data_IF_470996547511
#
_entry.id   IF_470996547511
#
_cell.length_a   1.000
_cell.length_b   1.000
_cell.length_c   1.000
_cell.angle_alpha   90.00
_cell.angle_beta   90.00
_cell.angle_gamma   90.00
#
_symmetry.space_group_name_H-M   'P 1'
#
loop_
_entity.id
_entity.type
_entity.pdbx_description
1 polymer ?
#
# COMPACT_ATOMS: atom_id res chain seq x y z
N UNK A 1 -7.92 9.34 -11.01
CA UNK A 1 -8.22 8.98 -9.25
C UNK A 1 -9.18 8.27 -9.42
N UNK A 2 -10.72 9.70 -9.20
CA UNK A 2 -11.75 8.30 -9.38
C UNK A 2 -12.20 7.23 -10.20
N UNK A 3 -12.28 7.67 -11.43
CA UNK A 3 -12.09 6.66 -12.56
C UNK A 3 -11.65 5.47 -11.71
N UNK A 4 -9.92 5.41 -11.68
CA UNK A 4 -9.27 4.17 -10.79
C UNK A 4 -10.21 3.36 -9.91
N UNK A 5 -10.12 4.05 -8.98
CA UNK A 5 -11.52 3.97 -7.62
C UNK A 5 -12.38 2.82 -8.02
N UNK A 6 -13.37 3.43 -9.06
CA UNK A 6 -14.46 2.88 -9.84
C UNK A 6 -13.69 1.67 -10.01
N UNK A 7 -13.04 1.02 -11.10
CA UNK A 7 -12.46 -0.10 -11.63
C UNK A 7 -12.14 -0.65 -10.41
N UNK A 8 -11.29 -0.48 -9.76
CA UNK A 8 -10.96 -1.38 -8.52
C UNK A 8 -12.08 -1.47 -7.79
N UNK A 9 -13.34 -1.13 -7.39
CA UNK A 9 -14.69 -1.87 -7.19
C UNK A 9 -15.11 -2.39 -7.91
N UNK A 10 -14.92 -2.51 -9.70
CA UNK A 10 -15.84 -3.06 -10.43
C UNK A 10 -15.27 -4.40 -10.33
N UNK A 11 -14.25 -4.55 -10.20
CA UNK A 11 -13.38 -6.03 -10.01
C UNK A 11 -13.06 -6.86 -9.37
N UNK A 12 -13.26 -6.03 -8.05
CA UNK A 12 -13.58 -6.82 -7.04
C UNK A 12 -15.03 -6.90 -6.69
N UNK A 13 -15.89 -6.37 -7.29
CA UNK A 13 -17.53 -6.65 -7.12
C UNK A 13 -17.69 -8.15 -7.93
N UNK A 14 -17.11 -8.17 -9.22
CA UNK A 14 -17.15 -9.36 -10.15
C UNK A 14 -16.64 -10.66 -9.91
N UNK A 15 -15.33 -10.17 -9.04
CA UNK A 15 -15.00 -11.58 -8.99
C UNK A 15 -14.90 -12.45 -7.25
N UNK A 16 -15.78 -11.04 -6.73
CA UNK A 16 -16.44 -11.81 -5.10
C UNK A 16 -14.66 -12.99 -4.07
N UNK A 17 -13.95 -11.66 -3.80
CA UNK A 17 -12.53 -12.16 -3.19
C UNK A 17 -12.96 -12.44 -1.61
N UNK A 18 -13.53 -13.85 -1.41
CA UNK A 18 -14.09 -14.58 0.13
C UNK A 18 -12.84 -14.07 1.29
N UNK A 19 -13.90 -13.09 2.09
CA UNK A 19 -13.13 -12.73 3.39
C UNK A 19 -12.08 -11.70 2.64
N UNK A 20 -11.95 -10.93 1.84
CA UNK A 20 -11.45 -9.88 1.54
C UNK A 20 -11.92 -8.74 2.35
N UNK A 21 -11.37 -7.56 3.49
CA UNK A 21 -12.49 -6.74 3.99
C UNK A 21 -12.49 -5.35 2.58
N UNK A 22 -13.19 -5.65 2.34
CA UNK A 22 -13.51 -4.35 1.35
C UNK A 22 -15.08 -3.95 1.66
N UNK A 23 -15.82 -2.70 1.06
CA UNK A 23 -16.58 -1.89 1.50
C UNK A 23 -17.62 -2.92 -0.06
N UNK A 24 -19.03 -2.59 0.39
CA UNK A 24 -20.11 -2.99 -0.77
C UNK A 24 -20.57 -1.77 -1.24
N UNK A 25 -20.29 -2.05 -2.50
CA UNK A 25 -21.28 -0.94 -3.59
C UNK A 25 -22.19 -1.09 -4.07
N UNK A 26 -23.24 -0.08 -4.00
CA UNK A 26 -24.48 0.01 -4.36
C UNK A 26 -24.21 0.77 -5.85
N UNK A 27 -23.71 1.86 -5.89
CA UNK A 27 -23.65 2.50 -7.31
C UNK A 27 -22.16 3.11 -7.10
N UNK A 28 -21.86 3.21 -8.62
CA UNK A 28 -20.52 3.67 -8.78
C UNK A 28 -21.04 4.36 -10.41
N UNK A 29 -19.94 5.37 -10.69
CA UNK A 29 -20.19 6.22 -11.73
C UNK A 29 -18.73 7.17 -12.38
N UNK A 30 -18.34 6.51 -13.05
CA UNK A 30 -16.92 7.54 -13.94
C UNK A 30 -17.20 9.20 -14.01
N UNK A 31 -16.57 9.50 -13.91
CA UNK A 31 -16.02 11.09 -14.41
C UNK A 31 -16.76 11.37 -16.05
N UNK A 32 -16.28 10.16 -16.69
CA UNK A 32 -16.66 10.33 -18.41
C UNK A 32 -18.03 9.88 -18.84
N UNK A 33 -18.29 9.39 -17.55
CA UNK A 33 -19.66 8.61 -18.37
C UNK A 33 -20.83 9.99 -18.03
N UNK A 34 -21.72 10.69 -19.01
CA UNK A 34 -23.03 11.33 -18.95
C UNK A 34 -22.85 12.49 -18.08
N UNK A 35 -22.84 13.44 -18.46
CA UNK A 35 -22.82 14.96 -17.47
C UNK A 35 -24.10 15.35 -16.83
N UNK A 36 -24.82 14.50 -17.29
CA UNK A 36 -26.07 14.63 -16.29
C UNK A 36 -26.45 14.43 -14.91
N UNK A 37 -25.43 13.05 -14.43
CA UNK A 37 -25.50 12.65 -13.60
C UNK A 37 -23.90 13.44 -12.66
N UNK A 38 -23.56 13.54 -11.31
CA UNK A 38 -22.38 13.97 -10.91
C UNK A 38 -21.83 13.00 -10.71
N UNK A 39 -20.06 12.57 -11.22
CA UNK A 39 -19.54 11.30 -10.65
C UNK A 39 -19.32 11.03 -9.30
N UNK A 40 -19.64 9.70 -8.66
CA UNK A 40 -20.12 8.94 -7.63
C UNK A 40 -19.65 7.61 -7.33
N UNK A 41 -19.67 7.50 -5.80
CA UNK A 41 -19.28 5.62 -5.36
C UNK A 41 -20.16 6.07 -3.94
N UNK A 42 -21.37 5.28 -4.37
CA UNK A 42 -22.49 4.67 -3.06
C UNK A 42 -22.07 3.58 -2.66
N UNK A 43 -21.55 3.01 -1.36
CA UNK A 43 -21.21 2.21 -0.59
C UNK A 43 -21.54 2.35 0.63
N UNK A 44 -20.98 0.91 1.30
CA UNK A 44 -21.61 1.01 2.87
C UNK A 44 -20.72 2.19 3.56
N UNK A 45 -21.96 2.53 4.67
CA UNK A 45 -21.40 3.47 6.24
C UNK A 45 -21.32 2.46 7.07
N UNK A 46 -19.81 2.91 7.53
CA UNK A 46 -19.40 1.91 8.81
C UNK A 46 -19.23 2.75 9.71
N UNK A 47 -20.53 2.44 10.46
CA UNK A 47 -20.62 3.79 12.19
C UNK A 47 -19.69 3.41 13.05
N UNK A 48 -19.56 2.29 13.45
CA UNK A 48 -17.93 1.71 14.33
C UNK A 48 -16.61 1.28 13.81
N UNK A 49 -16.27 2.60 13.14
CA UNK A 49 -14.61 1.86 12.49
C UNK A 49 -14.15 3.32 13.18
N UNK A 50 -13.11 2.94 13.46
CA UNK A 50 -11.79 4.08 13.28
C UNK A 50 -10.72 3.68 12.44
N UNK A 51 -10.12 4.75 11.73
CA UNK A 51 -8.34 4.71 11.24
C UNK A 51 -7.64 4.85 12.41
N UNK A 52 -6.36 4.63 12.43
CA UNK A 52 -5.01 4.32 13.20
C UNK A 52 -5.14 6.12 12.78
N UNK A 53 -4.27 7.05 13.48
CA UNK A 53 -3.98 8.44 13.56
C UNK A 53 -2.36 8.05 12.92
N UNK A 54 -1.83 8.81 11.85
CA UNK A 54 -0.91 9.20 11.62
C UNK A 54 0.31 9.17 12.23
N UNK A 55 -0.17 9.73 13.83
CA UNK A 55 1.17 10.37 14.43
C UNK A 55 1.04 9.32 15.38
N UNK A 56 0.36 8.11 15.53
CA UNK A 56 0.10 6.88 16.10
C UNK A 56 1.19 5.62 15.68
N UNK A 57 1.84 4.87 16.41
CA UNK A 57 2.20 3.84 15.81
C UNK A 57 1.00 2.70 15.73
N UNK A 58 1.28 1.20 14.15
CA UNK A 58 0.76 0.60 14.42
C UNK A 58 1.15 -0.54 14.82
N UNK A 59 0.60 -1.36 15.42
CA UNK A 59 1.05 -2.09 16.55
C UNK A 59 1.18 -3.84 15.68
N UNK A 60 1.77 -4.55 16.19
CA UNK A 60 2.12 -5.77 15.31
C UNK A 60 0.97 -6.47 15.09
N UNK A 61 -0.26 -6.96 15.72
CA UNK A 61 -1.65 -7.57 15.37
C UNK A 61 -2.18 -6.66 14.32
N UNK A 62 -2.09 -5.01 14.36
CA UNK A 62 -2.72 -4.18 13.14
C UNK A 62 -1.77 -4.35 11.93
N UNK A 63 -0.33 -4.69 12.00
CA UNK A 63 0.33 -5.25 11.01
C UNK A 63 -0.26 -6.16 10.43
N UNK A 64 0.15 -7.83 10.83
CA UNK A 64 -0.38 -8.86 11.13
C UNK A 64 -1.73 -8.68 10.34
N UNK A 65 -2.91 -8.12 10.34
CA UNK A 65 -4.45 -8.09 10.21
C UNK A 65 -4.07 -7.52 8.84
N UNK A 66 -3.52 -6.10 8.49
CA UNK A 66 -3.11 -5.80 7.22
C UNK A 66 -2.49 -6.63 6.26
N UNK A 67 -1.11 -7.23 6.61
CA UNK A 67 -0.62 -8.26 5.64
C UNK A 67 -1.16 -9.32 5.40
N UNK A 68 -2.47 -9.99 6.26
CA UNK A 68 -3.22 -10.95 5.65
C UNK A 68 -4.15 -10.80 4.50
N UNK A 69 -4.76 -9.54 4.99
CA UNK A 69 -5.53 -8.43 3.79
C UNK A 69 -5.23 -8.39 2.09
N UNK A 70 -3.78 -8.26 2.94
CA UNK A 70 -3.01 -8.39 1.23
C UNK A 70 -2.91 -8.87 0.52
N UNK A 71 -2.27 -10.28 1.50
CA UNK A 71 -1.82 -11.52 0.93
C UNK A 71 -3.52 -12.06 0.28
N UNK A 72 -4.13 -11.70 0.91
CA UNK A 72 -5.36 -12.28 0.46
C UNK A 72 -5.88 -12.19 -0.97
N UNK A 73 -5.70 -10.84 -1.31
CA UNK A 73 -5.77 -10.46 -2.37
C UNK A 73 -5.17 -10.47 -3.29
N UNK A 74 -3.82 -10.35 -2.93
CA UNK A 74 -2.63 -10.80 -3.97
C UNK A 74 -3.09 -12.81 -4.42
N UNK A 75 -3.41 -13.50 -3.42
CA UNK A 75 -3.75 -14.83 -3.93
C UNK A 75 -4.30 -15.25 -4.43
N UNK A 76 -5.68 -14.26 -4.48
CA UNK A 76 -6.44 -14.62 -5.20
C UNK A 76 -6.66 -13.65 -6.63
N UNK A 77 -6.02 -13.11 -7.11
CA UNK A 77 -5.39 -12.29 -8.48
C UNK A 77 -4.63 -13.82 -9.09
N UNK A 78 -3.41 -14.19 -8.54
CA UNK A 78 -2.56 -15.41 -9.01
C UNK A 78 -3.28 -16.24 -8.91
N UNK A 79 -4.21 -16.86 -7.72
CA UNK A 79 -5.11 -17.77 -8.00
C UNK A 79 -6.07 -17.99 -8.78
N UNK A 80 -6.58 -17.23 -9.10
CA UNK A 80 -7.37 -17.06 -10.21
C UNK A 80 -6.72 -16.56 -12.03
N UNK A 81 -5.62 -16.35 -12.01
CA UNK A 81 -4.69 -15.46 -13.56
C UNK A 81 -5.80 -14.50 -13.81
N UNK A 82 -6.56 -13.79 -12.68
CA UNK A 82 -6.79 -12.61 -13.37
C UNK A 82 -6.14 -11.55 -13.90
N UNK A 83 -6.94 -10.98 -15.23
CA UNK A 83 -6.18 -9.99 -15.94
C UNK A 83 -6.27 -8.80 -15.00
N UNK A 84 -5.65 -8.16 -15.12
CA UNK A 84 -5.48 -6.74 -14.84
C UNK A 84 -4.39 -5.89 -15.91
N UNK A 85 -5.99 -4.92 -16.24
CA UNK A 85 -5.67 -3.95 -17.46
C UNK A 85 -4.22 -2.86 -16.77
N UNK A 86 -3.13 -3.13 -17.50
CA UNK A 86 -2.52 -2.10 -17.15
C UNK A 86 -2.37 -0.94 -17.54
N UNK A 87 -3.83 -0.49 -18.40
CA UNK A 87 -3.72 0.96 -19.24
C UNK A 87 -4.79 1.29 -18.28
N UNK A 88 -5.19 0.72 -17.50
CA UNK A 88 -6.22 1.22 -16.28
C UNK A 88 -5.88 1.29 -14.77
N UNK A 89 -4.58 0.17 -14.57
CA UNK A 89 -3.87 0.49 -13.22
C UNK A 89 -2.64 0.94 -13.73
N UNK A 90 -2.41 2.08 -13.41
CA UNK A 90 -0.86 2.40 -14.16
C UNK A 90 -0.43 2.68 -12.86
N UNK A 91 0.58 2.45 -12.33
CA UNK A 91 1.55 3.74 -11.46
C UNK A 91 1.93 5.19 -11.40
N UNK A 92 1.59 5.25 -10.67
CA UNK A 92 1.81 7.52 -10.23
C UNK A 92 2.87 7.46 -11.28
N UNK A 93 2.47 8.13 -12.19
CA UNK A 93 3.79 9.17 -13.10
C UNK A 93 4.14 10.10 -12.25
N UNK A 94 5.37 9.90 -11.69
CA UNK A 94 6.30 10.75 -11.21
C UNK A 94 6.91 11.23 -12.38
N UNK A 95 6.98 11.06 -13.69
CA UNK A 95 8.09 11.82 -14.43
C UNK A 95 7.03 13.38 -14.95
N UNK A 96 6.10 13.61 -14.67
CA UNK A 96 5.29 14.94 -14.65
C UNK A 96 5.86 16.15 -13.51
N UNK A 97 6.46 15.64 -11.78
CA UNK A 97 6.73 15.88 -11.05
C UNK A 97 7.76 16.35 -11.11
N UNK A 98 8.39 15.84 -12.12
CA UNK A 98 10.46 15.74 -11.99
C UNK A 98 10.75 16.71 -13.97
N UNK A 99 11.99 17.49 -13.81
CA UNK A 99 12.64 17.42 -15.42
C UNK A 99 12.53 16.05 -15.89
N UNK A 100 13.27 15.92 -17.09
CA UNK A 100 13.23 14.89 -17.94
C UNK A 100 14.48 13.29 -17.49
N UNK A 101 15.66 14.64 -16.91
CA UNK A 101 17.23 14.13 -16.52
C UNK A 101 16.68 13.78 -14.64
N UNK A 102 15.43 14.36 -14.01
CA UNK A 102 16.00 13.87 -13.03
C UNK A 102 14.65 12.78 -13.07
N UNK A 103 13.77 12.69 -14.04
CA UNK A 103 12.80 11.55 -14.31
C UNK A 103 13.44 10.35 -14.72
N UNK A 104 14.17 10.52 -15.42
CA UNK A 104 15.96 9.15 -15.91
C UNK A 104 16.11 8.88 -14.67
N UNK A 105 16.64 9.90 -13.75
CA UNK A 105 17.62 9.10 -12.95
C UNK A 105 16.68 8.43 -11.40
N UNK A 106 15.55 9.25 -11.16
CA UNK A 106 14.40 8.54 -10.18
C UNK A 106 13.63 7.70 -10.84
N UNK A 107 13.33 7.77 -11.67
CA UNK A 107 12.38 6.97 -12.70
C UNK A 107 13.11 5.70 -12.58
N UNK A 108 14.62 5.54 -12.89
CA UNK A 108 14.88 4.45 -12.54
C UNK A 108 15.28 3.54 -11.00
N UNK A 109 14.66 4.16 -9.82
CA UNK A 109 14.62 4.31 -8.54
C UNK A 109 13.36 3.89 -8.21
N UNK A 110 12.38 4.53 -8.18
CA UNK A 110 10.87 4.68 -8.32
C UNK A 110 10.68 3.12 -8.47
N UNK A 111 11.33 2.93 -10.16
CA UNK A 111 10.56 2.15 -11.18
C UNK A 111 12.04 0.76 -11.27
N UNK A 112 12.14 0.36 -10.11
CA UNK A 112 13.18 -0.32 -10.24
C UNK A 112 12.19 -1.45 -10.12
N UNK A 113 11.71 -2.49 -10.84
CA UNK A 113 11.05 -3.43 -11.05
C UNK A 113 12.23 -4.43 -10.58
N UNK A 114 12.05 -4.92 -9.42
CA UNK A 114 13.04 -6.49 -9.31
C UNK A 114 11.86 -7.64 -10.28
N UNK A 115 12.66 -7.46 -11.19
CA UNK A 115 11.66 -8.19 -12.59
C UNK A 115 11.46 -9.43 -12.21
N UNK A 116 12.15 -9.83 -10.88
CA UNK A 116 11.53 -11.03 -10.42
C UNK A 116 10.86 -11.58 -9.63
N UNK A 117 9.98 -10.41 -9.31
CA UNK A 117 9.07 -10.91 -7.92
C UNK A 117 7.81 -10.38 -8.39
N UNK A 118 7.50 -10.34 -9.34
CA UNK A 118 6.21 -10.70 -10.45
C UNK A 118 5.29 -9.63 -10.18
N UNK A 119 4.28 -9.43 -11.27
CA UNK A 119 3.50 -8.53 -11.03
C UNK A 119 2.10 -8.46 -10.30
N UNK A 120 1.68 -7.93 -9.35
CA UNK A 120 0.17 -7.71 -8.43
C UNK A 120 -0.50 -6.65 -8.65
N UNK A 121 -2.17 -6.61 -8.27
CA UNK A 121 -2.56 -5.47 -7.65
C UNK A 121 -2.35 -4.72 -6.71
N UNK A 122 -1.84 -4.05 -6.59
CA UNK A 122 -1.57 -3.17 -5.18
C UNK A 122 -3.02 -2.10 -5.02
N UNK A 123 -3.20 -1.66 -4.13
CA UNK A 123 -4.00 -0.72 -3.49
C UNK A 123 -3.05 0.75 -3.70
N UNK A 124 -1.91 0.82 -3.63
CA UNK A 124 -1.08 1.78 -4.05
C UNK A 124 -1.09 2.97 -3.03
N UNK A 125 -2.16 2.94 -2.41
CA UNK A 125 -1.92 4.30 -1.16
C UNK A 125 -2.65 3.63 0.16
N UNK A 126 -1.77 2.69 0.43
CA UNK A 126 -1.90 1.99 1.72
C UNK A 126 -1.60 2.39 2.57
N UNK A 127 -1.87 3.43 3.85
CA UNK A 127 -1.53 4.12 4.60
C UNK A 127 -2.78 3.89 6.11
N UNK A 128 -2.18 3.94 7.20
CA UNK A 128 -3.61 3.65 8.04
C UNK A 128 -4.48 4.33 7.86
N UNK A 129 -4.66 5.28 7.50
CA UNK A 129 -5.98 6.79 6.84
C UNK A 129 -7.30 5.58 6.08
N UNK A 130 -6.37 4.82 5.09
CA UNK A 130 -7.26 3.97 4.04
C UNK A 130 -7.26 2.70 4.65
N UNK A 131 -7.40 2.01 6.34
CA UNK A 131 -7.99 1.11 7.01
C UNK A 131 -8.66 1.46 7.90
N UNK A 132 -10.22 1.12 8.22
CA UNK A 132 -11.22 1.24 8.64
C UNK A 132 -10.67 -0.32 9.92
N UNK A 133 -10.58 0.23 10.69
CA UNK A 133 -10.29 -0.78 11.80
C UNK A 133 -11.74 -1.11 12.99
N UNK A 134 -12.09 -2.26 13.63
CA UNK A 134 -13.11 -1.90 14.65
C UNK A 134 -13.21 -1.41 15.79
N UNK A 135 -14.13 -0.54 16.20
CA UNK A 135 -13.83 -0.37 17.35
C UNK A 135 -14.33 -1.17 18.69
N UNK A 136 -13.69 -1.76 19.62
CA UNK A 136 -13.84 -2.57 20.87
C UNK A 136 -14.74 -1.98 21.77
N UNK A 137 -15.43 -2.76 22.46
CA UNK A 137 -16.34 -1.89 23.59
C UNK A 137 -16.41 -1.41 24.78
N UNK A 138 -14.58 -1.17 24.31
CA UNK A 138 -13.96 -0.11 25.59
C UNK A 138 -13.38 1.52 24.69
N UNK A 139 -13.92 1.51 23.56
CA UNK A 139 -13.73 2.57 22.62
C UNK A 139 -12.36 2.61 22.08
N UNK A 140 -11.83 1.69 21.85
CA UNK A 140 -10.07 1.38 21.40
C UNK A 140 -10.35 0.91 19.78
N UNK A 141 -9.21 1.54 19.09
CA UNK A 141 -8.93 0.57 17.50
C UNK A 141 -8.61 -0.55 18.49
N UNK A 142 -9.33 -2.14 17.82
CA UNK A 142 -8.43 -3.29 17.58
C UNK A 142 -8.10 -3.38 16.43
N UNK A 143 -7.36 -4.86 16.38
CA UNK A 143 -6.82 -5.33 15.43
C UNK A 143 -7.79 -5.88 13.53
N UNK A 144 -9.29 -5.83 14.48
CA UNK A 144 -9.98 -6.31 13.36
C UNK A 144 -10.66 -5.58 12.44
N UNK A 145 -9.79 -5.93 10.72
CA UNK A 145 -10.20 -4.54 9.88
C UNK A 145 -11.93 -5.05 9.69
N UNK A 146 -12.69 -3.55 9.38
CA UNK A 146 -14.03 -3.74 8.42
C UNK A 146 -13.75 -3.52 6.95
N UNK A 147 -13.02 -2.97 6.72
CA UNK A 147 -12.07 -2.57 5.36
C UNK A 147 -10.97 -2.33 5.00
N UNK A 148 -10.72 -1.81 4.05
CA UNK A 148 -9.93 -1.09 3.05
C UNK A 148 -10.30 -0.10 2.22
N UNK A 149 -10.45 1.38 1.98
CA UNK A 149 -11.15 1.63 1.36
C UNK A 149 -9.85 3.03 0.33
N UNK A 150 -10.37 3.75 -0.50
CA UNK A 150 -10.07 4.45 -1.32
C UNK A 150 -8.52 3.77 -2.05
N UNK A 151 -9.03 3.37 -3.17
CA UNK A 151 -8.25 2.79 -4.12
C UNK A 151 -8.16 3.80 -5.12
N UNK A 152 -7.79 5.01 -5.12
CA UNK A 152 -7.73 5.59 -5.93
C UNK A 152 -6.48 5.94 -7.01
N UNK A 153 -5.52 4.97 -6.15
CA UNK A 153 -3.80 5.00 -6.56
C UNK A 153 -3.96 3.31 -6.97
N UNK A 154 -4.99 2.80 -6.92
CA UNK A 154 -4.68 1.39 -7.34
C UNK A 154 -3.77 0.89 -8.18
N UNK A 155 -2.76 0.23 -8.43
CA UNK A 155 -1.93 -0.28 -9.79
C UNK A 155 -1.08 -1.48 -9.76
N UNK A 156 -0.60 -2.00 -11.11
CA UNK A 156 0.04 -2.99 -11.12
C UNK A 156 1.39 -2.44 -10.74
N UNK A 157 1.71 -3.55 -9.94
CA UNK A 157 2.73 -3.17 -9.08
C UNK A 157 3.38 -4.32 -8.27
N UNK A 158 4.73 -4.45 -7.24
CA UNK A 158 5.01 -5.82 -6.92
C UNK A 158 4.39 -5.87 -5.53
N UNK A 159 4.82 -7.09 -5.26
CA UNK A 159 3.89 -7.83 -4.10
C UNK A 159 4.68 -7.05 -2.60
N UNK A 160 5.63 -6.26 -2.12
CA UNK A 160 6.34 -5.53 -1.19
C UNK A 160 6.00 -4.22 -1.29
N UNK A 161 5.17 -3.56 -2.20
CA UNK A 161 4.58 -1.99 -2.82
C UNK A 161 3.77 -1.52 -1.23
N UNK A 162 2.78 -2.58 -1.26
CA UNK A 162 1.53 -1.51 0.33
C UNK A 162 1.99 -1.93 1.37
N UNK A 163 3.05 -3.26 2.22
CA UNK A 163 3.55 -3.62 2.83
C UNK A 163 4.38 -2.76 3.77
N UNK A 164 5.44 -2.47 2.45
CA UNK A 164 6.46 -1.62 2.57
C UNK A 164 5.88 0.14 3.11
N UNK A 165 4.77 0.49 2.18
CA UNK A 165 4.17 1.58 2.57
C UNK A 165 4.01 2.04 3.92
N UNK A 166 2.83 1.34 4.26
CA UNK A 166 2.07 0.62 5.71
C UNK A 166 3.46 0.89 6.54
N UNK A 167 4.41 0.20 6.57
CA UNK A 167 5.62 0.02 7.50
C UNK A 167 6.33 1.29 7.24
N UNK A 168 6.45 2.21 6.60
CA UNK A 168 7.63 3.48 6.22
C UNK A 168 6.50 4.46 6.68
N UNK A 169 4.95 4.64 6.57
CA UNK A 169 4.41 6.06 6.89
C UNK A 169 3.60 5.66 8.08
N UNK A 170 3.18 4.57 8.85
CA UNK A 170 2.71 4.48 9.74
C UNK A 170 3.78 3.93 11.13
N UNK A 171 4.77 3.35 10.83
CA UNK A 171 5.43 3.22 12.20
C UNK A 171 6.29 4.04 12.46
N UNK A 172 6.67 4.02 13.75
CA UNK A 172 8.52 4.48 14.13
C UNK A 172 9.35 3.45 14.30
N UNK A 173 10.66 4.31 14.07
CA UNK A 173 11.88 3.52 13.87
C UNK A 173 11.97 2.24 14.07
N UNK A 174 11.93 1.88 15.85
CA UNK A 174 12.17 0.96 16.36
C UNK A 174 10.90 0.18 15.81
N UNK A 175 9.98 0.27 15.79
CA UNK A 175 8.75 -0.92 15.81
C UNK A 175 8.91 -1.01 14.10
N UNK A 176 9.24 0.01 13.03
CA UNK A 176 9.60 -0.67 11.67
C UNK A 176 10.76 -1.59 12.22
N UNK A 177 11.46 -1.38 12.28
CA UNK A 177 13.03 -2.18 12.14
C UNK A 177 13.23 -3.01 12.95
N UNK A 178 12.42 -3.01 14.24
CA UNK A 178 12.22 -4.98 15.20
C UNK A 178 11.16 -5.88 13.98
N UNK A 179 10.23 -4.92 13.24
CA UNK A 179 8.92 -5.66 12.55
C UNK A 179 8.70 -6.42 11.63
N UNK A 180 9.63 -5.40 10.28
CA UNK A 180 9.90 -5.59 9.14
C UNK A 180 9.88 -7.31 8.84
N UNK A 181 11.05 -7.74 8.93
CA UNK A 181 11.33 -9.25 8.74
C UNK A 181 10.28 -10.29 8.75
N UNK A 182 9.58 -9.94 10.26
CA UNK A 182 8.50 -10.82 10.40
C UNK A 182 6.93 -10.42 10.12
N UNK A 183 6.40 -9.28 9.38
CA UNK A 183 5.52 -9.47 8.99
C UNK A 183 5.85 -9.48 7.34
N UNK A 184 6.69 -9.37 6.51
CA UNK A 184 7.22 -9.79 5.57
C UNK A 184 7.30 -11.50 5.33
N UNK A 185 7.58 -12.09 6.87
CA UNK A 185 7.41 -13.62 7.10
C UNK A 185 6.12 -14.27 6.74
N UNK A 186 5.26 -13.53 7.45
CA UNK A 186 3.77 -14.09 7.93
C UNK A 186 2.97 -13.21 6.46
N UNK A 187 3.13 -12.42 5.79
CA UNK A 187 2.62 -12.36 4.62
C UNK A 187 2.68 -13.27 3.74
N UNK A 188 4.40 -13.69 3.08
CA UNK A 188 4.63 -14.86 2.85
C UNK A 188 4.11 -16.12 2.98
N UNK A 189 3.92 -16.81 4.12
CA UNK A 189 3.55 -17.88 5.13
C UNK A 189 1.85 -17.71 4.29
N UNK A 190 0.93 -16.10 4.22
CA UNK A 190 -0.12 -15.94 4.41
C UNK A 190 -0.80 -16.46 2.97
N UNK A 191 -0.03 -15.83 1.81
CA UNK A 191 0.10 -15.84 0.94
C UNK A 191 0.20 -17.80 0.16
N UNK A 192 1.18 -18.08 0.73
CA UNK A 192 1.42 -19.74 0.29
C UNK A 192 0.09 -20.28 1.23
N UNK A 193 -0.09 -19.99 1.81
CA UNK A 193 -1.12 -20.67 2.68
C UNK A 193 -2.73 -20.46 1.57
N UNK A 194 -2.96 -18.92 1.61
CA UNK A 194 -4.61 -19.34 0.50
C UNK A 194 -4.26 -19.74 -0.89
N UNK A 195 -2.74 -19.41 -1.49
CA UNK A 195 -2.45 -20.05 -3.19
C UNK A 195 -3.02 -21.71 -2.94
N UNK A 196 -3.20 -22.33 -1.56
CA UNK A 196 -3.20 -23.80 -1.88
C UNK A 196 -4.30 -24.16 -2.33
N UNK A 197 -5.56 -23.24 -1.83
CA UNK A 197 -6.90 -23.07 -2.62
C UNK A 197 -7.10 -23.42 -4.27
N UNK A 198 -5.99 -22.68 -4.62
CA UNK A 198 -5.97 -22.77 -6.26
C UNK A 198 -5.03 -23.75 -6.68
N UNK A 199 -4.22 -24.77 -6.18
CA UNK A 199 -3.32 -25.32 -6.52
C UNK A 199 -2.12 -25.11 -7.14
N UNK A 200 -1.97 -23.75 -6.35
CA UNK A 200 -0.49 -22.92 -6.53
C UNK A 200 0.42 -22.39 -5.50
N UNK A 201 1.40 -21.93 -5.56
CA UNK A 201 2.54 -21.77 -5.28
C UNK A 201 2.96 -20.06 -5.25
N UNK A 202 3.89 -19.55 -4.26
CA UNK A 202 4.11 -17.51 -4.62
C UNK A 202 5.09 -17.95 -6.01
N UNK A 203 4.66 -17.12 -6.93
CA UNK A 203 5.68 -16.90 -8.41
C UNK A 203 6.71 -16.41 -8.06
N UNK A 204 7.41 -16.00 -6.53
CA UNK A 204 9.18 -15.46 -6.24
C UNK A 204 9.12 -16.56 -5.08
N UNK A 205 10.20 -16.11 -4.73
CA UNK A 205 11.00 -17.07 -3.27
C UNK A 205 10.65 -15.56 -1.87
N UNK A 206 10.80 -15.90 -1.02
CA UNK A 206 10.84 -14.84 0.56
C UNK A 206 12.34 -13.83 -0.22
N UNK A 207 13.27 -14.59 -0.55
CA UNK A 207 14.23 -13.57 -0.66
C UNK A 207 13.97 -12.39 -2.11
N UNK A 208 13.68 -13.00 -3.04
CA UNK A 208 13.07 -12.13 -3.55
C UNK A 208 12.00 -11.15 -3.34
N UNK A 209 11.08 -11.49 -2.45
CA UNK A 209 10.22 -10.32 -1.76
C UNK A 209 10.97 -9.47 -0.76
N UNK A 210 11.95 -10.21 -0.29
CA UNK A 210 12.51 -9.24 0.48
C UNK A 210 13.81 -8.07 -0.13
N UNK A 211 14.22 -8.46 -0.89
CA UNK A 211 14.58 -7.67 -1.97
C UNK A 211 13.79 -6.36 -2.68
N UNK A 212 12.56 -7.06 -3.00
CA UNK A 212 11.27 -6.07 -3.54
C UNK A 212 10.98 -5.17 -2.61
N UNK A 213 10.85 -5.82 -1.11
CA UNK A 213 10.48 -4.41 0.03
C UNK A 213 11.96 -3.49 0.05
N UNK A 214 13.35 -3.97 -0.26
CA UNK A 214 14.50 -3.02 -0.14
C UNK A 214 14.03 -2.05 -1.11
N UNK A 215 13.55 -2.15 -2.52
CA UNK A 215 13.68 -1.48 -3.73
C UNK A 215 12.45 -0.68 -3.32
N UNK A 216 11.19 -1.23 -2.54
CA UNK A 216 10.33 -0.25 -2.36
C UNK A 216 10.06 0.40 -1.16
N UNK A 217 11.12 0.35 -0.23
CA UNK A 217 12.17 1.30 0.40
C UNK A 217 12.24 3.08 -0.05
N UNK A 218 12.63 2.49 -1.29
CA UNK A 218 13.63 4.00 -1.56
C UNK A 218 12.64 4.59 -2.07
N UNK A 219 11.61 3.67 -2.73
CA UNK A 219 10.56 4.52 -3.35
C UNK A 219 8.95 5.21 -2.66
N UNK A 220 9.42 4.43 -1.79
CA UNK A 220 8.28 5.09 -0.26
C UNK A 220 8.87 6.47 0.52
N UNK A 221 10.19 6.64 0.26
CA UNK A 221 10.92 7.59 1.11
C UNK A 221 10.40 8.44 -0.05
N UNK A 222 10.85 8.67 -1.10
CA UNK A 222 10.51 9.76 -1.96
C UNK A 222 9.05 10.16 -1.98
N UNK A 223 8.22 9.11 -1.74
CA UNK A 223 6.72 9.44 -1.41
C UNK A 223 6.12 9.91 -0.14
N UNK A 224 7.32 10.03 0.53
CA UNK A 224 7.27 10.01 2.13
C UNK A 224 7.29 11.48 1.99
N UNK A 225 8.54 12.12 1.34
CA UNK A 225 8.32 13.57 0.80
C UNK A 225 7.33 14.48 0.76
N UNK A 226 6.56 14.17 0.30
CA UNK A 226 5.56 14.51 -0.72
C UNK A 226 4.14 14.65 0.85
N UNK A 227 4.24 13.10 0.99
CA UNK A 227 3.41 13.64 2.26
C UNK A 227 3.75 14.34 3.64
N UNK A 228 4.96 13.97 3.77
CA UNK A 228 5.33 15.53 4.85
C UNK A 228 5.48 16.81 4.38
N UNK A 229 5.37 16.91 3.44
CA UNK A 229 5.47 18.60 2.37
C UNK A 229 3.61 19.04 3.39
N UNK A 230 2.69 17.88 2.88
CA UNK A 230 1.55 18.30 3.31
C UNK A 230 1.38 18.48 4.83
N UNK A 231 1.48 17.58 5.52
CA UNK A 231 1.34 18.00 7.16
C UNK A 231 1.95 19.23 7.75
N UNK A 232 3.19 19.62 7.09
CA UNK A 232 3.70 20.73 7.74
C UNK A 232 2.81 22.08 7.13
N UNK A 233 1.58 21.88 6.11
CA UNK A 233 0.75 22.87 5.84
C UNK A 233 -0.64 23.07 6.88
N UNK A 234 -0.72 21.91 7.39
CA UNK A 234 -1.40 21.82 7.99
C UNK A 234 -1.39 22.32 9.98
N UNK A 235 -2.46 23.43 9.97
CA UNK A 235 -2.06 24.18 11.39
C UNK A 235 -2.42 22.93 12.41
N UNK A 236 -3.34 22.33 12.36
CA UNK A 236 -3.56 21.49 13.65
C UNK A 236 -2.44 20.29 13.72
N UNK A 237 -1.88 19.82 12.86
CA UNK A 237 -0.71 19.01 12.81
C UNK A 237 0.84 19.36 13.05
N UNK A 238 0.91 21.00 13.33
CA UNK A 238 1.81 21.39 14.01
C UNK A 238 2.44 21.36 15.12
N UNK A 239 1.96 20.87 15.81
CA UNK A 239 2.19 19.91 17.40
C UNK A 239 2.84 18.52 17.04
N UNK A 240 2.64 17.92 16.61
CA UNK A 240 3.72 16.70 15.71
C UNK A 240 4.75 16.70 14.68
N UNK A 241 5.08 17.89 14.27
CA UNK A 241 6.09 18.31 14.01
C UNK A 241 7.24 17.67 14.24
N UNK A 242 8.00 17.96 15.45
CA UNK A 242 9.03 17.01 16.08
C UNK A 242 8.88 15.30 15.80
N UNK A 243 7.89 15.10 16.38
CA UNK A 243 7.48 13.21 15.54
C UNK A 243 7.80 13.21 13.93
N UNK A 244 7.07 13.82 13.16
CA UNK A 244 6.94 14.11 11.94
C UNK A 244 8.81 13.87 11.10
N UNK A 245 9.54 14.80 11.96
CA UNK A 245 10.75 15.38 11.64
C UNK A 245 11.82 14.15 11.91
N UNK A 246 11.16 13.15 13.41
CA UNK A 246 11.99 12.37 13.59
C UNK A 246 11.93 10.82 12.75
N UNK A 247 10.68 10.78 12.08
CA UNK A 247 10.15 9.55 11.53
C UNK A 247 10.95 9.77 10.28
N UNK A 248 10.63 10.87 9.68
CA UNK A 248 11.29 11.22 8.30
C UNK A 248 13.00 11.00 8.24
N UNK A 249 13.41 11.89 9.21
CA UNK A 249 15.26 11.17 9.37
C UNK A 249 15.21 9.58 9.49
N UNK A 250 14.89 9.08 10.10
CA UNK A 250 15.11 7.51 9.96
C UNK A 250 14.80 6.72 8.95
N UNK A 251 13.71 7.19 8.29
CA UNK A 251 13.32 6.61 6.85
C UNK A 251 14.36 7.64 5.97
N UNK A 252 14.73 8.22 5.93
CA UNK A 252 16.30 8.78 5.11
C UNK A 252 17.23 8.00 5.33
N UNK A 253 17.91 7.16 6.78
CA UNK A 253 18.85 6.98 7.02
C UNK A 253 18.22 4.89 6.64
N UNK A 254 17.22 5.00 6.67
CA UNK A 254 17.08 3.61 6.26
C UNK A 254 17.30 3.36 4.75
N UNK A 255 16.72 4.26 4.07
CA UNK A 255 16.98 4.22 2.48
C UNK A 255 18.43 4.47 2.05
N UNK A 256 19.21 5.45 2.94
CA UNK A 256 20.74 4.85 2.69
C UNK A 256 21.66 4.32 2.85
N UNK A 257 21.23 3.49 4.46
CA UNK A 257 21.28 2.29 4.43
C UNK A 257 21.52 1.51 3.26
N UNK A 258 19.89 1.16 2.81
CA UNK A 258 19.68 0.25 1.64
C UNK A 258 20.45 0.62 0.48
N UNK A 259 20.10 1.78 -0.10
CA UNK A 259 20.84 1.76 -1.02
C UNK A 259 22.54 1.62 -1.40
N UNK A 260 23.05 1.82 -0.13
CA UNK A 260 24.54 1.77 0.06
C UNK A 260 24.77 0.05 0.02
N UNK A 261 23.98 -0.41 0.78
CA UNK A 261 23.85 -2.29 1.11
C UNK A 261 23.76 -3.18 -0.58
N UNK A 262 22.85 -2.43 -1.06
CA UNK A 262 22.13 -3.22 -2.13
C UNK A 262 21.82 -3.01 -3.41
N UNK A 263 22.44 -1.73 -3.57
CA UNK A 263 22.19 -0.94 -4.86
C UNK A 263 23.93 -0.28 -4.69
N UNK A 264 24.77 0.08 -4.55
CA UNK A 264 25.46 0.64 -4.45
C UNK A 264 26.48 0.50 -6.00
N UNK A 265 26.08 -0.47 -6.31
CA UNK A 265 26.75 -1.06 -8.01
C UNK A 265 26.09 -0.73 -9.49
N UNK A 266 24.71 0.36 -8.72
CA UNK A 266 24.16 0.79 -9.53
C UNK A 266 24.69 2.48 -9.75
N UNK A 267 25.59 2.71 -8.87
CA UNK A 267 26.08 4.27 -8.25
C UNK A 267 27.48 4.52 -9.17
N UNK A 268 27.65 3.45 -9.71
CA UNK A 268 29.15 3.49 -10.28
C UNK A 268 28.93 3.07 -11.79
#
# INVERSE_FOLDING_TARGET
MHNNECNFYRLFTEHHVEGFKILKVYSLKHIDEDFSISPHILMDFCPNTASVHLKDTLNQGQLEAIAEQIALMHSYIIGNDVYIDEDLFKPFDYNNSFSEEEAEKFGFLLNTKVEECGDVLCHGDLWANNVLFDIDDDGKISKDIVAFIDFQLANVGNPAQDLTRILVINCDEDVRRANEQQIFEFYYEKLTFYLKKYNRKPPFSFEKLLLASKSQHVAQTIFSLFFIAFLFEAPEKQKYRPLFIRRARYIFEDCYNIAHKHFAHLLT
#
